data_IF_870879711053
#
_entry.id   IF_870879711053
#
_cell.length_a   1.000
_cell.length_b   1.000
_cell.length_c   1.000
_cell.angle_alpha   90.00
_cell.angle_beta   90.00
_cell.angle_gamma   90.00
#
_symmetry.space_group_name_H-M   'P 1'
#
loop_
_entity.id
_entity.type
_entity.pdbx_description
1 polymer ?
#
# COMPACT_ATOMS: atom_id res chain seq x y z
N UNK A 1 -16.34 -12.00 3.62
CA UNK A 1 -16.98 -11.09 2.61
C UNK A 1 -17.82 -10.04 2.97
N UNK A 2 -17.75 -8.95 2.43
CA UNK A 2 -18.89 -7.73 2.45
C UNK A 2 -20.17 -7.57 1.60
N UNK A 3 -20.83 -8.01 1.59
CA UNK A 3 -22.19 -7.55 0.96
C UNK A 3 -23.13 -6.14 0.85
N UNK A 4 -23.22 -5.27 -0.21
CA UNK A 4 -24.00 -4.16 0.03
C UNK A 4 -25.20 -4.53 -0.84
N UNK A 5 -26.20 -4.01 0.01
CA UNK A 5 -27.74 -5.05 -0.61
C UNK A 5 -28.86 -3.86 0.39
N UNK A 6 -30.39 -4.61 0.31
CA UNK A 6 -31.54 -3.96 0.82
C UNK A 6 -31.79 -4.89 2.00
N UNK A 7 -32.32 -4.63 3.11
CA UNK A 7 -32.80 -5.71 3.81
C UNK A 7 -34.21 -5.69 3.58
N UNK A 8 -34.87 -6.71 2.93
CA UNK A 8 -36.38 -7.08 2.75
C UNK A 8 -36.72 -7.23 4.11
N UNK A 9 -38.22 -7.14 3.89
CA UNK A 9 -39.25 -7.48 5.14
C UNK A 9 -39.25 -8.73 5.46
N UNK A 10 -38.87 -9.05 6.62
CA UNK A 10 -38.76 -10.47 7.14
C UNK A 10 -39.80 -11.34 6.76
N UNK A 11 -39.40 -12.53 6.60
CA UNK A 11 -40.67 -13.51 6.85
C UNK A 11 -40.28 -14.61 8.29
N UNK A 12 -41.90 -14.85 7.96
CA UNK A 12 -41.61 -16.11 9.06
C UNK A 12 -41.65 -17.36 8.44
N UNK A 13 -40.57 -18.62 9.15
CA UNK A 13 -40.97 -19.70 8.37
C UNK A 13 -41.72 -20.67 9.41
N UNK A 14 -42.28 -21.14 8.54
CA UNK A 14 -43.57 -22.09 8.93
C UNK A 14 -43.10 -23.29 9.82
N UNK A 15 -42.10 -24.02 9.29
CA UNK A 15 -41.88 -25.26 9.89
C UNK A 15 -41.16 -24.82 11.13
N UNK A 16 -40.35 -23.69 11.71
CA UNK A 16 -39.51 -23.24 12.78
C UNK A 16 -40.22 -21.90 13.18
N UNK A 17 -41.14 -21.65 12.83
CA UNK A 17 -42.44 -20.25 13.23
C UNK A 17 -40.60 -19.34 13.67
N UNK A 18 -39.65 -19.43 12.84
CA UNK A 18 -38.90 -18.58 13.22
C UNK A 18 -38.88 -17.41 12.57
N UNK A 19 -38.15 -15.92 12.86
CA UNK A 19 -38.19 -14.88 12.17
C UNK A 19 -36.96 -15.26 10.82
N UNK A 20 -37.18 -14.92 9.84
CA UNK A 20 -35.89 -15.06 8.74
C UNK A 20 -35.87 -13.53 8.40
N UNK A 21 -34.41 -13.76 8.50
CA UNK A 21 -33.73 -12.19 7.63
C UNK A 21 -33.62 -12.75 6.26
N UNK A 22 -33.92 -11.75 5.74
CA UNK A 22 -34.21 -11.58 4.08
C UNK A 22 -33.50 -10.35 3.31
N UNK A 23 -31.98 -10.51 2.91
CA UNK A 23 -30.89 -9.41 2.45
C UNK A 23 -30.87 -9.79 1.31
N UNK A 24 -31.27 -8.87 0.14
CA UNK A 24 -30.70 -8.55 -1.15
C UNK A 24 -29.46 -8.14 -1.85
N UNK A 25 -28.46 -8.88 -2.25
CA UNK A 25 -26.96 -8.22 -1.59
C UNK A 25 -27.26 -7.71 -3.71
N UNK A 26 -26.45 -7.04 -4.07
CA UNK A 26 -26.39 -6.19 -5.05
C UNK A 26 -24.98 -6.88 -5.78
N UNK A 27 -24.05 -7.74 -4.95
CA UNK A 27 -23.03 -8.70 -5.99
C UNK A 27 -23.37 -9.98 -5.52
N UNK A 28 -23.12 -10.95 -6.64
CA UNK A 28 -23.32 -12.33 -6.61
C UNK A 28 -23.13 -12.98 -5.04
N UNK A 29 -24.05 -13.37 -4.44
CA UNK A 29 -23.54 -14.18 -3.30
C UNK A 29 -24.02 -15.94 -3.35
N UNK A 30 -24.08 -16.83 -4.76
CA UNK A 30 -23.79 -17.85 -5.24
C UNK A 30 -22.80 -18.46 -4.54
N UNK A 31 -21.60 -18.53 -5.22
CA UNK A 31 -20.38 -19.10 -4.12
C UNK A 31 -20.52 -18.90 -2.74
N UNK A 32 -20.65 -17.87 -2.69
CA UNK A 32 -20.67 -17.54 -0.81
C UNK A 32 -21.57 -18.48 0.49
N UNK A 33 -22.76 -18.42 -0.73
CA UNK A 33 -24.17 -19.59 0.03
C UNK A 33 -23.62 -20.82 0.01
N UNK A 34 -22.43 -21.75 -1.43
CA UNK A 34 -22.16 -22.91 -1.32
C UNK A 34 -21.22 -23.47 -0.19
N UNK A 35 -20.59 -21.92 0.07
CA UNK A 35 -19.45 -22.13 1.29
C UNK A 35 -20.30 -22.39 2.30
N UNK A 36 -21.05 -21.63 3.15
CA UNK A 36 -21.86 -21.47 4.41
C UNK A 36 -23.12 -22.37 4.31
N UNK A 37 -23.81 -22.58 3.41
CA UNK A 37 -24.97 -23.17 3.60
C UNK A 37 -24.98 -24.39 4.70
N UNK A 38 -24.21 -25.32 4.89
CA UNK A 38 -24.12 -26.28 5.89
C UNK A 38 -22.86 -26.56 7.05
N UNK A 39 -22.84 -25.04 6.98
CA UNK A 39 -22.14 -24.74 8.68
C UNK A 39 -22.86 -24.98 9.86
N UNK A 40 -22.77 -25.13 10.95
CA UNK A 40 -23.75 -25.46 12.10
C UNK A 40 -24.12 -23.87 12.53
N UNK A 41 -22.86 -23.53 12.44
CA UNK A 41 -23.51 -21.65 12.88
C UNK A 41 -22.93 -20.19 12.31
N UNK A 42 -23.65 -19.61 11.76
CA UNK A 42 -23.14 -18.44 11.72
C UNK A 42 -23.31 -17.32 12.25
N UNK A 43 -22.22 -16.12 11.66
CA UNK A 43 -22.49 -14.53 12.55
C UNK A 43 -22.99 -13.60 11.33
N UNK A 44 -23.49 -13.08 12.02
CA UNK A 44 -23.89 -11.78 10.79
C UNK A 44 -24.30 -10.66 11.24
N UNK A 45 -23.71 -9.56 10.83
CA UNK A 45 -23.67 -8.11 11.20
C UNK A 45 -23.91 -7.17 10.05
N UNK A 46 -25.33 -6.83 10.63
CA UNK A 46 -25.61 -5.43 9.66
C UNK A 46 -25.26 -4.18 9.86
N UNK A 47 -24.77 -3.64 9.28
CA UNK A 47 -24.40 -2.05 9.82
C UNK A 47 -24.65 -0.85 7.99
N UNK A 48 -25.36 0.06 8.63
CA UNK A 48 -25.78 1.12 7.59
C UNK A 48 -24.46 1.51 6.84
N UNK A 49 -25.28 1.26 5.69
CA UNK A 49 -23.89 1.92 4.46
C UNK A 49 -23.86 2.89 4.23
N UNK A 50 -22.38 3.27 4.45
CA UNK A 50 -21.96 5.34 4.52
C UNK A 50 -20.96 4.76 3.11
N UNK A 51 -21.53 5.49 2.23
CA UNK A 51 -19.91 5.53 1.07
C UNK A 51 -18.63 5.91 2.26
N UNK A 52 -18.00 5.14 1.98
CA UNK A 52 -16.40 5.32 2.41
C UNK A 52 -15.97 6.20 1.58
N UNK A 53 -15.31 7.22 2.19
CA UNK A 53 -14.23 8.29 1.96
C UNK A 53 -13.08 7.30 0.96
N UNK A 54 -12.84 8.28 0.31
CA UNK A 54 -11.69 7.08 -0.70
C UNK A 54 -10.41 6.84 -0.22
N UNK A 55 -10.32 5.64 -0.73
CA UNK A 55 -8.84 5.59 0.08
C UNK A 55 -7.60 6.22 -0.08
N UNK A 56 -7.34 6.83 0.79
CA UNK A 56 -6.34 7.79 1.23
C UNK A 56 -4.77 6.85 0.49
N UNK A 57 -4.82 6.88 -0.79
CA UNK A 57 -3.58 6.20 -1.08
C UNK A 57 -2.24 6.56 -0.37
N UNK A 58 -2.17 7.83 0.06
CA UNK A 58 -0.96 7.95 0.95
C UNK A 58 -1.30 7.30 2.48
N UNK A 59 -2.64 7.61 3.07
CA UNK A 59 -2.43 6.72 4.21
C UNK A 59 -1.96 5.44 4.16
N UNK A 60 -2.89 4.79 3.27
CA UNK A 60 -2.88 3.54 2.76
C UNK A 60 -1.03 2.73 2.61
N UNK A 61 -0.50 3.95 1.86
CA UNK A 61 0.62 3.58 1.47
C UNK A 61 1.76 3.10 2.93
N UNK A 62 1.44 4.30 3.56
CA UNK A 62 2.42 4.32 5.01
C UNK A 62 2.04 3.03 5.93
N UNK A 63 0.54 2.45 6.03
CA UNK A 63 -0.09 1.66 6.68
C UNK A 63 0.86 0.84 6.37
N UNK A 64 0.75 0.19 5.22
CA UNK A 64 1.24 -1.20 4.36
C UNK A 64 2.64 -1.20 4.34
N UNK A 65 3.52 0.17 4.35
CA UNK A 65 4.75 0.13 4.65
C UNK A 65 5.43 -0.23 5.72
N UNK A 66 4.48 0.45 6.96
CA UNK A 66 5.33 -0.01 8.04
C UNK A 66 4.93 -1.08 8.57
N UNK A 67 4.15 -2.11 8.07
CA UNK A 67 4.22 -3.86 7.94
C UNK A 67 5.24 -4.30 7.46
N UNK A 68 5.63 -3.58 6.14
CA UNK A 68 7.35 -4.24 5.45
C UNK A 68 8.73 -3.71 5.98
N UNK A 69 8.21 -2.75 6.70
CA UNK A 69 9.60 -2.23 8.07
C UNK A 69 9.82 -2.93 9.04
N UNK A 70 8.71 -3.20 10.00
CA UNK A 70 8.33 -4.34 10.94
C UNK A 70 9.22 -5.59 10.42
N UNK A 71 8.12 -6.54 9.16
CA UNK A 71 9.33 -7.63 8.70
C UNK A 71 10.55 -7.50 8.81
N UNK A 72 10.79 -6.56 7.96
CA UNK A 72 12.72 -6.50 7.47
C UNK A 72 12.99 -5.88 8.38
N UNK A 73 12.81 -5.31 9.46
CA UNK A 73 13.55 -4.61 11.06
C UNK A 73 14.19 -3.56 10.99
N UNK A 74 13.95 -2.76 9.76
CA UNK A 74 14.14 -1.31 9.57
C UNK A 74 13.40 -0.29 9.67
N UNK A 75 14.01 0.86 9.98
CA UNK A 75 12.74 2.25 10.56
C UNK A 75 11.96 2.48 9.32
N UNK A 76 11.13 3.47 9.84
CA UNK A 76 10.15 3.34 8.12
C UNK A 76 10.58 4.70 7.54
N UNK A 77 11.51 5.28 7.74
CA UNK A 77 12.33 6.53 6.74
C UNK A 77 13.04 6.02 6.16
N UNK A 78 13.60 4.14 6.52
CA UNK A 78 14.66 3.63 5.85
C UNK A 78 14.03 2.93 4.99
N UNK A 79 12.67 2.18 5.44
CA UNK A 79 11.67 1.32 4.63
C UNK A 79 10.65 2.37 3.02
N UNK A 80 11.11 3.93 3.62
CA UNK A 80 10.49 4.79 2.52
C UNK A 80 11.21 4.96 1.93
N UNK A 81 12.75 5.53 2.36
CA UNK A 81 13.88 5.77 1.07
C UNK A 81 14.30 4.31 -0.10
N UNK A 82 14.26 3.15 0.74
CA UNK A 82 14.36 2.23 -0.26
C UNK A 82 13.36 2.26 -1.10
N UNK A 83 11.84 2.31 -1.17
CA UNK A 83 11.27 2.18 -1.90
C UNK A 83 11.00 3.41 -2.91
N UNK A 84 11.87 4.50 -2.55
CA UNK A 84 11.64 5.39 -3.30
C UNK A 84 12.85 5.23 -4.24
N UNK A 85 13.92 4.26 -3.85
CA UNK A 85 15.15 4.16 -4.74
C UNK A 85 14.99 2.96 -5.47
N UNK A 86 13.67 2.34 -5.44
CA UNK A 86 13.34 1.49 -6.82
C UNK A 86 11.99 2.26 -7.66
N UNK A 87 11.58 2.88 -7.36
CA UNK A 87 9.98 3.18 -7.28
C UNK A 87 10.01 4.59 -7.46
N UNK A 88 10.64 5.47 -7.40
CA UNK A 88 10.74 6.61 -7.15
C UNK A 88 11.26 7.67 -8.12
N UNK A 89 10.65 9.01 -7.89
CA UNK A 89 11.19 9.83 -9.14
C UNK A 89 11.83 10.43 -9.07
N UNK A 90 12.32 10.87 -9.99
CA UNK A 90 13.80 12.09 -9.65
C UNK A 90 13.23 13.51 -9.51
N UNK A 91 13.62 14.19 -8.94
CA UNK A 91 14.04 16.02 -8.88
C UNK A 91 14.12 16.35 -10.51
N UNK A 92 13.17 16.89 -10.94
CA UNK A 92 13.77 17.47 -12.08
C UNK A 92 13.99 19.03 -12.34
N UNK A 93 14.57 19.77 -12.44
CA UNK A 93 14.45 21.26 -12.74
C UNK A 93 15.29 21.56 -14.57
N UNK A 94 14.43 22.26 -15.02
CA UNK A 94 14.68 22.63 -16.59
C UNK A 94 15.13 21.55 -17.38
N UNK A 95 14.43 20.40 -16.92
CA UNK A 95 14.43 18.96 -17.52
C UNK A 95 15.54 18.14 -17.65
N UNK A 96 16.22 18.10 -16.23
CA UNK A 96 17.70 17.74 -15.78
C UNK A 96 17.71 17.35 -14.42
N UNK A 97 18.00 16.29 -14.08
CA UNK A 97 18.22 15.40 -12.99
C UNK A 97 19.15 16.23 -11.88
N UNK A 98 18.37 16.49 -10.70
CA UNK A 98 19.38 17.34 -9.33
C UNK A 98 20.32 16.42 -9.29
N UNK A 99 21.65 16.82 -9.22
CA UNK A 99 22.57 15.50 -8.09
C UNK A 99 23.39 16.27 -7.03
N UNK A 100 24.26 15.89 -6.20
CA UNK A 100 24.81 16.22 -5.06
C UNK A 100 25.96 15.00 -4.49
N UNK A 101 26.96 15.31 -4.16
CA UNK A 101 27.89 14.96 -3.73
C UNK A 101 27.57 14.05 -2.30
N UNK A 102 28.20 13.20 -1.77
CA UNK A 102 27.76 12.85 -0.22
C UNK A 102 29.13 11.86 0.05
N UNK A 103 29.84 12.36 0.82
CA UNK A 103 31.56 11.57 1.23
C UNK A 103 30.53 9.77 1.56
N UNK A 104 31.26 9.76 0.55
CA UNK A 104 31.60 7.27 0.16
C UNK A 104 31.82 6.88 1.48
N UNK A 105 30.80 6.66 2.32
CA UNK A 105 31.24 6.20 3.90
C UNK A 105 29.51 5.66 4.15
N UNK A 106 29.76 4.40 4.66
CA UNK A 106 28.62 3.66 5.65
C UNK A 106 28.00 4.66 6.44
N UNK A 107 28.24 5.37 7.17
CA UNK A 107 27.65 6.64 7.90
C UNK A 107 26.69 7.45 7.07
N UNK A 108 27.53 7.92 6.22
CA UNK A 108 26.72 9.13 5.43
C UNK A 108 25.68 8.35 4.58
N UNK A 109 26.04 7.50 4.00
CA UNK A 109 24.97 6.15 3.58
C UNK A 109 23.70 6.24 4.64
N UNK A 110 23.87 5.31 5.66
CA UNK A 110 22.89 5.04 6.94
C UNK A 110 22.20 6.57 7.02
N UNK A 111 22.38 7.73 7.38
CA UNK A 111 22.16 9.21 7.26
C UNK A 111 20.85 9.52 6.05
N UNK A 112 21.42 8.93 5.32
CA UNK A 112 20.82 9.56 3.81
C UNK A 112 19.56 8.40 3.62
N UNK A 113 19.77 7.03 4.36
CA UNK A 113 18.42 5.97 3.51
C UNK A 113 17.85 6.52 5.16
N UNK A 114 17.95 7.21 6.47
CA UNK A 114 17.07 7.67 7.44
C UNK A 114 16.34 9.28 7.16
N UNK A 115 17.34 9.65 6.37
CA UNK A 115 16.24 11.48 6.16
C UNK A 115 15.05 11.11 6.22
N UNK A 116 14.36 12.18 6.62
CA UNK A 116 13.06 12.46 5.94
C UNK A 116 12.27 13.81 5.51
N UNK A 117 13.37 14.70 5.53
CA UNK A 117 13.75 15.88 4.24
C UNK A 117 14.12 16.03 2.96
N UNK A 118 14.65 14.70 2.59
CA UNK A 118 15.71 14.93 1.30
C UNK A 118 15.52 13.14 1.14
N UNK A 119 15.54 12.81 -0.68
CA UNK A 119 15.34 11.69 -0.68
C UNK A 119 16.53 11.30 -1.73
N UNK A 120 17.56 10.46 -1.54
CA UNK A 120 18.89 10.46 -2.86
C UNK A 120 19.07 9.16 -2.94
N UNK A 121 19.04 8.68 -4.46
CA UNK A 121 19.19 7.51 -4.90
C UNK A 121 21.13 7.56 -5.48
N UNK A 122 22.00 6.93 -4.61
CA UNK A 122 23.44 6.39 -4.89
C UNK A 122 23.49 6.45 -6.38
N UNK A 123 24.54 6.83 -6.85
CA UNK A 123 24.95 6.25 -8.06
C UNK A 123 26.41 5.26 -7.91
N UNK A 124 26.86 5.20 -9.31
CA UNK A 124 28.33 4.20 -9.11
C UNK A 124 29.54 5.34 -9.50
N UNK A 125 28.90 6.64 -10.02
CA UNK A 125 30.10 7.43 -9.66
C UNK A 125 30.89 8.09 -8.18
N UNK A 126 32.19 7.59 -7.81
CA UNK A 126 32.72 8.06 -7.13
C UNK A 126 33.72 8.73 -7.75
N UNK A 127 34.37 9.80 -6.81
CA UNK A 127 35.46 10.87 -7.04
C UNK A 127 35.91 11.14 -5.56
N UNK A 128 37.74 11.30 -5.68
CA UNK A 128 38.20 12.23 -4.86
C UNK A 128 38.14 13.41 -4.97
N UNK A 129 37.66 14.36 -3.77
CA UNK A 129 37.53 15.69 -3.27
C UNK A 129 39.12 16.19 -3.17
N UNK A 130 38.75 17.89 -3.53
CA UNK A 130 40.20 18.60 -2.97
C UNK A 130 40.93 18.02 -1.41
N UNK A 131 39.85 18.30 -0.76
CA UNK A 131 40.39 17.71 0.58
C UNK A 131 40.63 16.05 0.69
N UNK A 132 41.36 15.30 -0.31
CA UNK A 132 41.28 13.63 -0.09
C UNK A 132 40.19 12.77 0.84
N UNK A 133 38.43 13.37 0.32
CA UNK A 133 37.64 12.29 0.64
C UNK A 133 37.22 12.05 -0.73
N UNK A 134 36.97 10.66 -0.28
CA UNK A 134 35.91 9.93 -1.68
C UNK A 134 34.59 10.51 -1.05
N UNK A 135 33.68 11.21 -2.60
CA UNK A 135 32.85 11.66 -2.45
C UNK A 135 31.66 10.46 -3.85
N UNK A 136 30.70 9.75 -3.19
CA UNK A 136 29.85 9.53 -3.99
C UNK A 136 28.37 10.45 -4.92
N UNK A 137 28.59 10.45 -5.91
CA UNK A 137 27.67 10.95 -6.24
C UNK A 137 26.13 10.71 -5.92
N UNK A 138 24.91 11.43 -5.94
CA UNK A 138 23.78 10.93 -5.46
C UNK A 138 22.53 11.70 -6.46
N UNK A 139 21.56 10.73 -6.78
CA UNK A 139 20.38 12.08 -7.52
C UNK A 139 19.35 12.15 -6.56
N UNK A 140 19.08 13.62 -6.45
CA UNK A 140 17.79 13.96 -6.12
C UNK A 140 16.62 13.03 -6.44
N UNK A 141 15.59 12.67 -5.55
CA UNK A 141 14.40 12.05 -5.42
C UNK A 141 13.32 13.14 -4.83
N UNK A 142 12.52 12.80 -5.64
CA UNK A 142 10.79 14.15 -4.94
C UNK A 142 10.44 12.86 -3.84
N UNK A 143 9.83 13.67 -3.14
CA UNK A 143 8.92 12.97 -2.06
C UNK A 143 7.52 12.56 -2.54
N UNK A 144 7.30 11.39 -1.57
CA UNK A 144 5.90 10.93 -2.48
C UNK A 144 4.49 11.83 -2.03
N UNK A 145 4.76 12.87 -1.25
CA UNK A 145 3.97 13.92 -1.18
C UNK A 145 3.61 14.73 -2.38
N UNK A 146 4.95 14.85 -3.38
CA UNK A 146 4.15 15.24 -4.31
C UNK A 146 3.62 14.65 -5.62
N UNK A 147 3.68 13.29 -5.53
CA UNK A 147 2.77 12.16 -6.33
C UNK A 147 1.95 12.88 -6.99
N UNK A 148 1.57 12.56 -8.25
CA UNK A 148 -0.12 12.35 -9.02
C UNK A 148 0.05 10.91 -8.74
N UNK A 149 -1.69 10.67 -8.99
CA UNK A 149 -2.13 9.57 -9.17
C UNK A 149 -1.40 7.95 -9.78
N UNK A 150 -0.74 8.36 -10.87
CA UNK A 150 -0.18 7.21 -11.62
C UNK A 150 1.32 7.08 -10.75
N UNK A 151 1.85 8.49 -10.84
CA UNK A 151 3.28 7.89 -9.71
C UNK A 151 3.12 7.41 -7.98
N UNK A 152 1.70 7.88 -7.61
CA UNK A 152 1.83 6.87 -6.40
C UNK A 152 1.03 5.38 -6.36
N UNK A 153 0.29 5.44 -7.39
CA UNK A 153 -0.62 4.11 -8.01
C UNK A 153 0.93 3.40 -7.92
N UNK A 154 2.08 3.64 -8.69
CA UNK A 154 3.50 2.64 -9.33
C UNK A 154 4.06 2.35 -7.56
N UNK A 155 4.56 3.64 -7.16
CA UNK A 155 5.13 3.47 -5.59
C UNK A 155 4.37 2.70 -4.80
N UNK A 156 2.93 2.42 -4.78
CA UNK A 156 2.33 1.40 -4.25
C UNK A 156 2.33 0.16 -4.53
N UNK A 157 1.76 -0.34 -5.99
CA UNK A 157 2.20 -1.32 -6.33
C UNK A 157 3.39 -1.98 -6.33
N UNK A 158 4.52 -1.41 -6.28
CA UNK A 158 5.86 -1.56 -5.98
C UNK A 158 6.43 -2.25 -4.35
N UNK A 159 5.59 -1.31 -3.61
CA UNK A 159 5.68 -1.67 -2.32
C UNK A 159 4.65 -3.28 -1.66
N UNK A 160 3.31 -3.12 -2.45
CA UNK A 160 2.62 -4.10 -2.75
C UNK A 160 3.21 -5.38 -2.91
N UNK A 161 4.60 -5.46 -4.21
CA UNK A 161 5.48 -6.70 -4.98
C UNK A 161 6.43 -6.97 -3.42
N UNK A 162 7.13 -5.93 -2.91
CA UNK A 162 8.18 -5.90 -1.96
C UNK A 162 7.54 -6.72 -0.93
N UNK A 163 5.95 -6.64 -0.41
CA UNK A 163 5.45 -7.16 0.62
C UNK A 163 5.24 -8.52 0.72
N UNK A 164 4.79 -8.68 -0.65
CA UNK A 164 4.38 -10.45 -0.99
C UNK A 164 6.30 -11.42 -0.90
N UNK A 165 7.18 -10.45 -1.51
CA UNK A 165 8.47 -11.59 -1.64
C UNK A 165 8.51 -11.31 -0.02
N UNK A 166 8.88 -9.91 0.83
CA UNK A 166 9.01 -10.39 2.20
C UNK A 166 7.43 -11.65 2.95
N UNK A 167 6.66 -12.25 2.30
CA UNK A 167 6.03 -13.19 2.98
C UNK A 167 4.51 -12.36 3.63
N UNK A 168 4.61 -11.76 3.32
CA UNK A 168 3.20 -10.51 4.04
C UNK A 168 2.03 -11.29 3.30
N UNK A 169 0.91 -12.09 3.82
CA UNK A 169 -0.28 -12.68 3.51
C UNK A 169 -1.16 -11.83 2.71
N UNK A 170 -1.74 -12.37 1.65
CA UNK A 170 -2.54 -10.69 0.96
C UNK A 170 -3.55 -10.12 1.69
N UNK A 171 -3.97 -11.05 2.67
CA UNK A 171 -5.20 -10.34 3.57
C UNK A 171 -4.58 -9.37 4.79
N UNK A 172 -3.16 -9.64 4.80
CA UNK A 172 -2.61 -8.29 5.40
C UNK A 172 -2.17 -6.91 4.72
N UNK A 173 -1.94 -7.02 3.33
CA UNK A 173 -1.73 -6.56 2.53
C UNK A 173 -2.86 -5.69 2.12
N UNK A 174 -4.01 -5.80 1.51
CA UNK A 174 -5.30 -5.54 1.44
C UNK A 174 -6.68 -6.34 1.83
N UNK A 175 -7.32 -5.31 2.51
CA UNK A 175 -9.11 -6.16 2.60
C UNK A 175 -9.60 -6.63 1.17
N UNK A 176 -10.43 -7.24 0.86
CA UNK A 176 -11.30 -7.68 -0.19
C UNK A 176 -11.70 -6.11 -0.75
N UNK A 177 -12.07 -5.02 -0.07
CA UNK A 177 -12.38 -3.66 -0.59
C UNK A 177 -11.64 -3.01 -0.52
N UNK A 178 -10.27 -2.85 -0.47
CA UNK A 178 -9.12 -2.23 -0.52
C UNK A 178 -8.54 -2.81 -1.94
N UNK A 179 -9.16 -3.84 -2.07
CA UNK A 179 -8.10 -4.55 -3.23
C UNK A 179 -8.84 -4.08 -4.38
N UNK A 180 -10.25 -3.95 -4.26
CA UNK A 180 -10.83 -2.97 -5.03
C UNK A 180 -10.65 -1.68 -5.78
N UNK A 181 -10.43 -1.31 -4.40
CA UNK A 181 -10.61 0.29 -4.73
C UNK A 181 -9.09 0.44 -5.36
N UNK A 182 -7.86 0.03 -4.81
CA UNK A 182 -6.42 0.30 -5.75
C UNK A 182 -6.79 -0.35 -7.00
N UNK A 183 -7.61 -1.79 -7.47
CA UNK A 183 -7.74 -1.47 -8.99
C UNK A 183 -8.27 -0.90 -9.49
N UNK A 184 -9.92 -0.43 -9.27
CA UNK A 184 -10.81 0.79 -9.58
C UNK A 184 -10.13 2.23 -9.93
N UNK A 185 -9.12 2.34 -9.21
CA UNK A 185 -9.21 3.82 -9.20
C UNK A 185 -7.08 3.92 -9.23
N UNK A 186 -6.65 3.06 -8.97
CA UNK A 186 -5.29 3.73 -8.88
C UNK A 186 -4.34 2.36 -9.64
N UNK A 187 -5.63 1.45 -10.25
CA UNK A 187 -5.09 0.17 -11.17
C UNK A 187 -3.82 -0.53 -10.96
N UNK A 188 -4.12 -0.48 -9.32
CA UNK A 188 -3.12 -1.67 -8.61
C UNK A 188 -3.38 -2.73 -8.40
N UNK A 189 -3.29 -4.20 -8.82
CA UNK A 189 -4.14 -5.41 -8.74
C UNK A 189 -3.40 -6.20 -8.32
N UNK A 190 -4.18 -6.66 -6.36
CA UNK A 190 -3.54 -7.16 -5.46
C UNK A 190 -4.35 -8.84 -5.91
N UNK A 191 -3.75 -9.43 -6.83
CA UNK A 191 -4.42 -11.19 -6.44
C UNK A 191 -5.30 -11.37 -5.70
#
# INVERSE_FOLDING_TARGET
MRFTGKLKEPIIDFATHRLTILFEPQQDFSQAYEELKDCEKLSLEIKRYRRKRSLDANAYYWVLLTKLANVMQTSNPEMHNRMLLHYGQPEIIEGKAIYMTIPDTEEAERKVLNATDYHLQPTSQVREGVDGVMYRTYKLLRGSHTYDTAEMARLIDGLVTSCKEAGIPDAEIASPDEKRILKERYGVDIG
#
